data_IF_127310967568
#
_entry.id   IF_127310967568
#
_cell.length_a   1.000
_cell.length_b   1.000
_cell.length_c   1.000
_cell.angle_alpha   90.00
_cell.angle_beta   90.00
_cell.angle_gamma   90.00
#
_symmetry.space_group_name_H-M   'P 1'
#
loop_
_entity.id
_entity.type
_entity.pdbx_description
1 polymer ?
#
# COMPACT_ATOMS: atom_id res chain seq x y z
N UNK A 1 13.74 27.49 -7.68
CA UNK A 1 12.59 27.72 -7.69
C UNK A 1 12.07 26.15 -7.29
N UNK A 2 12.26 26.16 -5.92
CA UNK A 2 12.10 25.22 -4.59
C UNK A 2 11.01 25.41 -3.96
N UNK A 3 10.49 24.09 -3.50
CA UNK A 3 9.49 24.18 -2.54
C UNK A 3 8.01 25.15 -2.43
N UNK A 4 7.70 25.34 -2.95
CA UNK A 4 5.92 26.37 -2.70
C UNK A 4 4.81 25.70 -2.74
N UNK A 5 4.72 24.50 -3.08
CA UNK A 5 3.38 23.84 -2.91
C UNK A 5 2.68 23.44 -1.62
N UNK A 6 3.65 22.67 -0.70
CA UNK A 6 3.32 22.73 0.66
C UNK A 6 3.42 23.98 1.22
N UNK A 7 4.26 24.63 1.24
CA UNK A 7 4.58 25.80 1.79
C UNK A 7 3.75 26.59 1.72
N UNK A 8 3.38 27.29 0.78
CA UNK A 8 2.22 28.28 0.68
C UNK A 8 0.88 27.99 0.89
N UNK A 9 0.35 26.76 1.00
CA UNK A 9 -0.81 26.69 1.24
C UNK A 9 -0.86 26.14 2.95
N UNK A 10 0.30 26.12 3.73
CA UNK A 10 0.33 25.26 4.75
C UNK A 10 0.29 27.19 5.53
N UNK A 11 1.34 27.68 5.53
CA UNK A 11 1.31 29.00 5.92
C UNK A 11 0.35 30.30 5.16
N UNK A 12 -0.47 30.27 4.26
CA UNK A 12 -1.91 30.85 4.39
C UNK A 12 -2.87 30.45 5.14
N UNK A 13 -2.76 28.85 5.61
CA UNK A 13 -3.55 28.34 6.46
C UNK A 13 -3.50 28.29 7.86
N UNK A 14 -2.49 28.62 8.15
CA UNK A 14 -1.72 28.70 9.67
C UNK A 14 -2.29 30.07 9.98
N UNK A 15 -2.09 31.43 8.83
CA UNK A 15 -2.21 32.70 9.01
C UNK A 15 -4.00 32.99 8.91
N UNK A 16 -4.57 32.01 8.14
CA UNK A 16 -6.18 32.00 8.17
C UNK A 16 -6.65 31.34 9.59
N UNK A 17 -5.90 31.38 10.63
CA UNK A 17 -6.49 30.61 12.03
C UNK A 17 -6.83 29.03 11.88
N UNK A 18 -7.15 28.37 11.15
CA UNK A 18 -7.54 27.03 10.96
C UNK A 18 -6.81 25.75 11.70
N UNK A 19 -5.92 26.04 11.81
CA UNK A 19 -4.79 24.83 12.68
C UNK A 19 -3.96 25.72 14.11
N UNK A 20 -4.49 25.84 14.95
CA UNK A 20 -4.08 26.43 16.60
C UNK A 20 -2.03 25.29 16.66
N UNK A 21 -2.95 23.95 16.40
CA UNK A 21 -0.90 23.46 16.63
C UNK A 21 -0.86 23.07 15.51
N UNK A 22 0.43 23.53 14.98
CA UNK A 22 1.25 22.81 13.80
C UNK A 22 1.57 21.24 13.67
N UNK A 23 1.36 20.30 14.81
CA UNK A 23 1.22 18.89 14.63
C UNK A 23 -0.01 18.32 13.94
N UNK A 24 -1.21 19.40 13.98
CA UNK A 24 -2.31 19.02 13.22
C UNK A 24 -2.28 19.02 11.75
N UNK A 25 -1.00 19.96 11.58
CA UNK A 25 -1.09 19.70 9.82
C UNK A 25 -0.25 18.55 9.12
N UNK A 26 0.69 17.76 10.06
CA UNK A 26 1.37 16.83 9.66
C UNK A 26 0.45 15.62 9.20
N UNK A 27 1.15 15.68 7.89
CA UNK A 27 1.24 14.88 6.47
C UNK A 27 -1.02 15.00 6.56
N UNK A 28 -1.41 16.25 6.11
CA UNK A 28 -2.41 16.40 5.20
C UNK A 28 -2.12 16.40 3.90
N UNK A 29 -3.04 14.99 3.37
CA UNK A 29 -2.85 15.15 1.54
C UNK A 29 -4.12 15.57 1.33
N UNK A 30 -4.52 15.89 -0.11
CA UNK A 30 -5.51 16.68 -1.21
C UNK A 30 -5.76 15.60 -2.01
N UNK A 31 -7.00 16.10 -2.28
CA UNK A 31 -7.94 15.49 -3.67
C UNK A 31 -8.59 16.62 -3.93
N UNK A 32 -8.75 16.56 -5.58
CA UNK A 32 -9.99 17.35 -6.26
C UNK A 32 -11.06 16.86 -5.85
N UNK A 33 -11.88 18.09 -5.63
CA UNK A 33 -13.44 17.85 -5.01
C UNK A 33 -14.08 17.85 -6.62
N UNK A 34 -14.00 17.94 -7.75
CA UNK A 34 -14.62 18.06 -9.46
C UNK A 34 -14.01 16.67 -9.32
N UNK A 35 -13.27 15.78 -8.83
CA UNK A 35 -12.81 14.68 -8.85
C UNK A 35 -11.77 14.62 -10.30
N UNK A 36 -11.24 13.27 -10.65
CA UNK A 36 -10.54 12.98 -11.76
C UNK A 36 -11.38 12.10 -13.15
N UNK A 37 -9.95 12.39 -14.07
CA UNK A 37 -10.60 11.46 -15.20
C UNK A 37 -9.23 11.53 -15.69
N UNK A 38 -9.63 10.41 -16.98
CA UNK A 38 -8.27 9.83 -17.90
C UNK A 38 -8.43 10.51 -19.19
N UNK A 39 -6.82 10.79 -19.47
CA UNK A 39 -6.93 11.83 -20.79
C UNK A 39 -5.87 10.32 -21.78
N UNK A 40 -6.51 10.31 -22.74
CA UNK A 40 -5.87 9.80 -23.75
C UNK A 40 -5.12 10.30 -24.68
N UNK A 41 -5.45 11.78 -24.56
CA UNK A 41 -4.73 12.93 -25.13
C UNK A 41 -3.69 13.75 -24.82
N UNK A 42 -3.40 13.34 -23.20
CA UNK A 42 -2.15 14.23 -22.45
C UNK A 42 -1.07 13.47 -22.56
N UNK A 43 0.01 15.09 -22.64
CA UNK A 43 1.13 14.46 -23.22
C UNK A 43 2.31 14.80 -22.01
N UNK A 44 3.46 14.07 -21.88
CA UNK A 44 4.34 14.74 -20.58
C UNK A 44 4.73 15.91 -21.55
N UNK A 45 5.35 16.88 -20.69
CA UNK A 45 5.06 18.23 -21.84
C UNK A 45 5.94 19.58 -20.56
N UNK A 46 6.84 18.90 -19.50
CA UNK A 46 7.20 20.06 -18.88
C UNK A 46 8.02 20.76 -19.79
N UNK A 47 8.17 22.22 -19.58
CA UNK A 47 9.28 23.44 -20.31
C UNK A 47 10.05 23.28 -21.51
N UNK A 48 10.16 22.06 -21.66
CA UNK A 48 10.54 22.00 -23.71
C UNK A 48 10.75 20.29 -23.78
N UNK A 49 9.08 19.77 -23.75
CA UNK A 49 8.84 18.50 -24.54
C UNK A 49 9.55 18.71 -25.95
N UNK A 50 10.54 17.31 -25.84
CA UNK A 50 11.05 17.20 -27.40
C UNK A 50 12.60 17.63 -27.11
N UNK A 51 13.76 16.87 -27.27
CA UNK A 51 15.14 17.41 -28.23
C UNK A 51 14.32 17.20 -29.24
N UNK A 52 14.76 18.85 -30.11
CA UNK A 52 15.59 18.90 -31.02
C UNK A 52 16.65 18.18 -31.29
N UNK A 53 16.99 17.11 -32.19
CA UNK A 53 18.02 16.27 -32.78
C UNK A 53 18.98 16.29 -32.10
N UNK A 54 19.20 15.70 -30.81
CA UNK A 54 20.78 16.93 -30.02
C UNK A 54 20.84 15.67 -28.79
N UNK A 55 22.36 15.16 -28.56
CA UNK A 55 22.27 14.21 -27.44
C UNK A 55 21.70 14.40 -26.17
N UNK A 56 21.44 13.01 -25.82
CA UNK A 56 19.90 12.84 -24.46
C UNK A 56 20.99 13.52 -23.38
N UNK A 57 20.07 13.79 -22.63
CA UNK A 57 20.43 14.88 -21.08
C UNK A 57 21.48 13.46 -20.01
N UNK A 58 21.06 12.27 -19.99
CA UNK A 58 22.27 11.45 -20.21
C UNK A 58 23.38 11.82 -20.29
N UNK A 59 23.94 12.19 -21.55
CA UNK A 59 25.08 12.46 -22.08
C UNK A 59 25.92 13.89 -21.56
N UNK A 60 25.27 14.60 -21.39
CA UNK A 60 25.25 16.05 -20.32
C UNK A 60 25.51 15.85 -18.74
N UNK A 61 25.17 14.57 -18.54
CA UNK A 61 24.87 14.32 -16.36
C UNK A 61 26.67 13.65 -16.89
N UNK A 62 26.83 12.75 -17.89
CA UNK A 62 28.25 11.82 -17.64
C UNK A 62 29.05 12.91 -17.90
N UNK A 63 29.20 13.92 -19.05
CA UNK A 63 30.03 14.88 -19.08
C UNK A 63 30.76 15.55 -17.96
N UNK A 64 29.66 16.37 -16.98
CA UNK A 64 29.57 16.72 -16.21
C UNK A 64 30.08 16.37 -14.80
N UNK A 65 30.06 14.91 -14.58
CA UNK A 65 29.99 14.01 -13.43
C UNK A 65 31.54 12.89 -13.21
N UNK A 66 32.22 13.15 -14.50
CA UNK A 66 33.69 12.36 -14.65
C UNK A 66 33.34 10.81 -13.47
N UNK A 67 32.51 10.13 -13.87
CA UNK A 67 32.44 8.63 -13.50
C UNK A 67 32.21 7.49 -14.65
N UNK A 68 33.44 7.15 -15.37
CA UNK A 68 33.10 6.25 -16.32
C UNK A 68 32.20 4.55 -15.40
N UNK A 69 32.42 4.80 -14.23
CA UNK A 69 31.08 3.87 -13.71
C UNK A 69 30.08 3.56 -13.58
N UNK A 70 29.50 4.86 -14.04
CA UNK A 70 27.88 5.11 -14.27
C UNK A 70 27.54 5.02 -15.92
N UNK A 71 28.51 5.22 -17.14
CA UNK A 71 28.24 5.19 -18.21
C UNK A 71 27.81 3.70 -18.28
N UNK A 72 29.06 2.72 -18.18
CA UNK A 72 28.86 1.21 -18.23
C UNK A 72 26.96 0.42 -17.73
N UNK A 73 26.59 1.07 -17.20
CA UNK A 73 25.64 0.68 -16.51
C UNK A 73 24.21 1.48 -17.58
N UNK A 74 24.64 2.59 -17.75
CA UNK A 74 23.37 3.57 -18.66
C UNK A 74 23.83 2.94 -20.47
N UNK A 75 24.48 2.17 -20.74
CA UNK A 75 24.20 1.44 -21.68
C UNK A 75 23.90 0.44 -22.49
N UNK A 76 22.99 -0.29 -21.38
CA UNK A 76 22.13 -1.16 -21.76
C UNK A 76 20.68 -0.96 -21.37
N UNK A 77 20.16 0.52 -20.77
CA UNK A 77 18.61 0.85 -20.82
C UNK A 77 18.30 1.01 -21.67
N UNK A 78 17.01 0.61 -22.21
CA UNK A 78 16.41 1.20 -23.01
C UNK A 78 15.75 2.06 -22.75
N UNK A 79 16.18 3.22 -23.98
CA UNK A 79 15.68 4.61 -24.00
C UNK A 79 14.11 4.74 -22.55
N UNK A 80 14.03 5.90 -21.55
CA UNK A 80 12.51 5.20 -20.47
C UNK A 80 11.83 5.95 -21.89
N UNK A 81 10.83 4.59 -22.34
CA UNK A 81 9.84 4.49 -23.03
C UNK A 81 8.95 5.59 -21.91
N UNK A 82 8.63 6.49 -22.92
CA UNK A 82 7.84 7.57 -22.00
C UNK A 82 6.59 7.15 -21.92
N UNK A 83 6.23 7.26 -20.25
CA UNK A 83 4.56 6.47 -19.56
C UNK A 83 3.83 6.70 -20.88
N UNK A 84 3.24 5.82 -21.42
CA UNK A 84 2.13 5.62 -22.10
C UNK A 84 1.23 6.09 -22.02
N UNK A 85 0.67 6.89 -22.76
CA UNK A 85 -1.05 7.32 -22.60
C UNK A 85 -1.90 6.72 -21.99
N UNK A 86 -2.95 6.29 -21.37
CA UNK A 86 -3.41 7.91 -20.87
C UNK A 86 -3.07 8.51 -19.31
N UNK A 87 -3.13 9.28 -18.75
CA UNK A 87 -3.34 10.19 -17.69
C UNK A 87 -3.91 10.32 -17.32
N UNK A 88 -4.21 9.98 -15.49
CA UNK A 88 -4.89 10.54 -14.49
C UNK A 88 -4.55 11.61 -14.64
N UNK A 89 -5.62 12.88 -14.66
CA UNK A 89 -5.63 14.42 -14.27
C UNK A 89 -7.02 14.96 -13.51
N UNK A 90 -6.75 15.87 -12.69
CA UNK A 90 -7.94 16.53 -12.30
C UNK A 90 -8.96 16.85 -13.18
N UNK A 91 -9.97 17.13 -12.94
CA UNK A 91 -11.01 17.85 -13.53
C UNK A 91 -11.38 19.11 -13.72
N UNK A 92 -11.39 19.98 -14.86
CA UNK A 92 -11.10 21.75 -15.17
C UNK A 92 -12.26 22.23 -13.89
N UNK A 93 -13.45 21.71 -14.03
CA UNK A 93 -14.80 21.91 -13.06
C UNK A 93 -13.62 21.87 -11.67
N UNK A 94 -12.63 21.30 -11.10
CA UNK A 94 -12.39 21.37 -9.82
C UNK A 94 -12.06 23.07 -9.10
N UNK A 95 -12.59 23.07 -8.06
CA UNK A 95 -12.89 24.42 -7.45
C UNK A 95 -11.92 24.43 -6.28
N UNK A 96 -11.77 23.29 -5.45
CA UNK A 96 -11.46 23.58 -4.45
C UNK A 96 -10.28 21.48 -4.00
N UNK A 97 -9.66 21.86 -3.11
CA UNK A 97 -8.61 20.55 -2.68
C UNK A 97 -9.64 20.12 -1.32
N UNK A 98 -9.73 19.05 -1.50
CA UNK A 98 -10.44 18.71 0.24
C UNK A 98 -9.27 17.94 1.03
N UNK A 99 -8.83 18.71 1.92
CA UNK A 99 -7.52 18.18 2.73
C UNK A 99 -8.26 17.00 3.74
N UNK A 100 -7.51 16.27 3.79
CA UNK A 100 -7.83 14.72 5.02
C UNK A 100 -6.00 14.30 5.51
N UNK A 101 -6.20 13.30 6.53
CA UNK A 101 -5.31 12.62 7.14
C UNK A 101 -5.33 11.22 6.92
N UNK A 102 -4.07 10.60 5.45
CA UNK A 102 -4.75 9.19 5.20
C UNK A 102 -3.59 8.65 6.42
N UNK A 103 -2.51 8.96 6.31
CA UNK A 103 -2.24 8.12 8.07
C UNK A 103 -3.06 8.05 9.28
N UNK A 104 -3.64 8.93 9.71
CA UNK A 104 -4.78 8.66 11.26
C UNK A 104 -5.80 8.22 10.40
N UNK A 105 -7.18 8.60 9.47
CA UNK A 105 -8.02 8.45 8.74
C UNK A 105 -8.17 6.99 8.13
N UNK A 106 -6.98 6.23 7.75
CA UNK A 106 -6.95 5.20 7.08
C UNK A 106 -5.62 4.47 7.07
N UNK A 107 -5.55 3.65 8.45
CA UNK A 107 -4.77 3.32 9.05
C UNK A 107 -4.04 1.85 8.13
N UNK A 108 -4.77 1.02 7.31
CA UNK A 108 -4.47 0.00 6.35
C UNK A 108 -4.34 0.33 5.17
N UNK A 109 -4.30 1.71 4.52
CA UNK A 109 -4.90 1.94 3.20
C UNK A 109 -3.56 0.93 2.08
N UNK A 110 -2.40 0.69 2.90
CA UNK A 110 -1.63 -0.08 1.54
C UNK A 110 -2.31 -1.49 1.41
N UNK A 111 -2.74 -1.95 2.38
CA UNK A 111 -4.25 -3.08 1.75
C UNK A 111 -4.82 -2.96 0.81
N UNK A 112 -5.60 -1.58 1.18
CA UNK A 112 -6.76 -1.37 -0.02
C UNK A 112 -6.05 -1.18 -1.47
N UNK A 113 -4.59 -0.46 -1.13
CA UNK A 113 -3.87 -0.50 -2.53
C UNK A 113 -3.87 -1.50 -3.38
N UNK A 114 -2.70 -2.24 -2.15
CA UNK A 114 -2.36 -3.68 -3.06
C UNK A 114 -3.91 -4.49 -3.10
N UNK A 115 -4.95 -4.45 -2.71
CA UNK A 115 -6.32 -5.05 -3.26
C UNK A 115 -6.73 -4.45 -4.69
N UNK A 116 -6.51 -3.34 -4.95
CA UNK A 116 -6.81 -2.22 -5.90
C UNK A 116 -7.07 -2.86 -7.28
N UNK A 117 -8.02 -2.98 -8.09
CA UNK A 117 -7.72 -3.73 -9.83
C UNK A 117 -6.84 -2.66 -10.42
N UNK A 118 -5.67 -3.20 -11.33
CA UNK A 118 -5.39 -2.39 -12.17
C UNK A 118 -5.54 -1.86 -12.83
N UNK A 119 -7.11 -1.54 -12.96
CA UNK A 119 -8.07 -0.97 -14.08
C UNK A 119 -7.74 0.19 -14.16
N UNK A 120 -8.60 0.89 -15.66
CA UNK A 120 -8.71 2.21 -15.50
C UNK A 120 -9.72 2.93 -14.39
N UNK A 121 -11.17 1.97 -14.34
CA UNK A 121 -12.09 2.26 -13.27
C UNK A 121 -11.63 2.60 -12.12
N UNK A 122 -11.05 0.87 -11.31
CA UNK A 122 -10.67 0.74 -10.12
C UNK A 122 -9.39 2.20 -9.84
N UNK A 123 -8.89 2.28 -10.80
CA UNK A 123 -7.94 3.50 -10.06
C UNK A 123 -8.52 4.76 -10.16
N UNK A 124 -9.59 5.28 -10.86
CA UNK A 124 -9.93 6.17 -11.03
C UNK A 124 -10.75 6.18 -9.55
N UNK A 125 -11.55 5.43 -9.52
CA UNK A 125 -12.09 5.15 -8.07
C UNK A 125 -11.66 5.56 -6.75
N UNK A 126 -10.16 4.91 -6.92
CA UNK A 126 -9.11 4.85 -5.82
C UNK A 126 -8.48 6.35 -5.42
N UNK A 127 -8.54 7.33 -6.68
CA UNK A 127 -8.08 8.63 -6.72
C UNK A 127 -9.18 9.61 -6.73
N UNK A 128 -10.27 9.50 -7.24
CA UNK A 128 -11.48 10.00 -6.45
C UNK A 128 -11.64 9.91 -4.73
N UNK A 129 -11.44 9.05 -4.02
CA UNK A 129 -11.51 8.88 -3.04
C UNK A 129 -10.51 9.52 -1.99
N UNK A 130 -9.08 8.99 -2.72
CA UNK A 130 -7.75 9.55 -1.71
C UNK A 130 -6.83 10.58 -2.92
N UNK A 131 -6.93 10.56 -3.42
CA UNK A 131 -6.69 11.85 -5.04
C UNK A 131 -5.36 10.86 -5.41
N UNK A 132 -4.52 11.91 -5.91
CA UNK A 132 -3.39 11.09 -7.15
C UNK A 132 -2.48 10.64 -6.12
N UNK A 133 -1.25 9.99 -6.58
CA UNK A 133 -0.29 9.29 -5.65
C UNK A 133 0.90 10.15 -5.06
N UNK A 134 1.04 11.03 -6.17
CA UNK A 134 2.40 11.63 -5.99
C UNK A 134 2.04 13.25 -6.56
N UNK A 135 3.29 13.75 -6.87
CA UNK A 135 2.76 15.50 -7.84
C UNK A 135 2.61 14.91 -9.27
N UNK A 136 2.70 13.28 -9.72
CA UNK A 136 2.53 13.25 -11.24
C UNK A 136 4.02 13.72 -12.41
N UNK A 137 3.67 13.80 -13.35
CA UNK A 137 4.47 14.62 -13.89
C UNK A 137 3.76 15.90 -14.91
N UNK A 138 4.36 17.13 -15.15
CA UNK A 138 3.73 17.74 -15.99
C UNK A 138 3.08 17.57 -17.15
N UNK A 139 2.22 17.64 -17.56
CA UNK A 139 1.54 16.72 -18.42
C UNK A 139 0.76 18.39 -19.40
N UNK A 140 0.94 18.49 -20.55
CA UNK A 140 -0.01 19.00 -21.13
C UNK A 140 -1.26 18.38 -22.40
N UNK A 141 -2.20 18.88 -22.19
CA UNK A 141 -3.88 18.44 -22.99
C UNK A 141 -4.50 19.54 -23.95
N UNK A 142 -5.24 18.90 -24.47
CA UNK A 142 -6.05 19.83 -25.17
C UNK A 142 -6.89 20.82 -23.97
N UNK A 143 -7.51 19.68 -23.52
CA UNK A 143 -8.54 19.97 -22.56
C UNK A 143 -8.32 21.33 -21.71
N UNK A 144 -6.67 21.39 -20.92
CA UNK A 144 -6.29 22.44 -20.16
C UNK A 144 -5.52 23.46 -21.80
N UNK A 145 -6.90 23.63 -22.40
CA UNK A 145 -5.97 24.79 -22.76
C UNK A 145 -7.04 26.11 -24.05
N UNK A 146 -6.79 27.19 -24.31
CA UNK A 146 -7.47 27.97 -25.10
C UNK A 146 -6.82 29.11 -25.63
N UNK A 147 -7.47 29.65 -26.28
CA UNK A 147 -6.69 30.65 -27.11
C UNK A 147 -6.73 31.64 -26.93
N UNK A 148 -5.29 32.48 -27.48
CA UNK A 148 -4.95 33.40 -27.25
C UNK A 148 -5.79 34.90 -27.20
N UNK A 149 -5.56 35.30 -26.16
CA UNK A 149 -6.58 36.50 -25.45
C UNK A 149 -7.74 36.25 -25.16
N UNK A 150 -8.34 35.17 -24.96
CA UNK A 150 -9.26 34.62 -23.82
C UNK A 150 -8.97 34.36 -22.94
N UNK A 151 -9.97 34.25 -22.14
CA UNK A 151 -9.76 34.07 -20.16
C UNK A 151 -9.33 32.23 -20.01
N UNK A 152 -8.58 31.71 -19.34
CA UNK A 152 -8.55 29.96 -19.08
C UNK A 152 -10.19 29.38 -19.01
N UNK A 153 -10.30 28.25 -19.73
CA UNK A 153 -11.34 27.91 -18.80
C UNK A 153 -11.81 26.80 -17.83
N UNK A 154 -10.96 27.18 -17.06
CA UNK A 154 -10.90 25.87 -15.80
C UNK A 154 -10.75 27.10 -14.01
N UNK A 155 -10.95 26.70 -13.36
CA UNK A 155 -11.92 27.36 -12.34
C UNK A 155 -10.29 27.60 -11.35
N UNK A 156 -9.76 26.44 -11.45
CA UNK A 156 -8.45 26.27 -9.98
C UNK A 156 -7.10 27.12 -10.61
N UNK A 157 -6.60 27.27 -9.89
CA UNK A 157 -4.88 27.85 -9.38
C UNK A 157 -3.80 26.56 -10.00
N UNK A 158 -4.19 25.38 -9.89
CA UNK A 158 -3.38 24.50 -9.93
C UNK A 158 -2.84 24.19 -11.26
N UNK A 159 -2.66 25.14 -11.86
CA UNK A 159 -1.75 25.03 -13.20
C UNK A 159 -0.07 25.48 -12.82
N UNK A 160 0.86 24.73 -13.39
CA UNK A 160 2.00 25.40 -13.28
C UNK A 160 2.89 26.09 -13.83
N UNK A 161 2.25 26.24 -15.42
CA UNK A 161 2.81 27.10 -16.26
C UNK A 161 1.65 27.55 -17.32
N UNK A 162 2.04 28.51 -18.51
CA UNK A 162 1.00 28.63 -19.61
C UNK A 162 2.14 28.84 -21.16
N UNK A 163 1.80 27.45 -21.71
CA UNK A 163 3.23 27.07 -22.95
C UNK A 163 2.07 27.80 -23.84
N UNK A 164 2.71 28.59 -25.21
CA UNK A 164 2.15 29.04 -26.14
C UNK A 164 2.48 27.85 -27.46
N UNK A 165 1.24 27.39 -28.22
CA UNK A 165 2.26 26.48 -29.32
C UNK A 165 0.55 26.53 -30.43
N UNK A 166 1.20 27.01 -31.83
CA UNK A 166 0.45 27.13 -33.08
C UNK A 166 -0.91 27.87 -32.90
N UNK A 167 -0.74 29.08 -31.78
CA UNK A 167 -1.63 30.35 -31.64
C UNK A 167 -2.62 29.50 -30.44
N UNK A 168 -2.22 28.56 -30.12
CA UNK A 168 -3.66 28.19 -28.40
C UNK A 168 -2.12 28.28 -27.61
N UNK A 169 -2.79 28.70 -26.40
CA UNK A 169 -2.14 28.60 -24.38
C UNK A 169 -2.92 27.26 -24.19
N UNK A 170 -1.63 26.60 -23.51
CA UNK A 170 -1.84 25.44 -22.84
C UNK A 170 -1.30 25.90 -21.27
N UNK A 171 -2.36 25.31 -21.00
CA UNK A 171 -1.87 25.31 -19.44
C UNK A 171 -1.30 23.86 -18.57
N UNK A 172 -0.06 23.86 -18.26
CA UNK A 172 0.62 22.82 -17.38
C UNK A 172 -0.08 22.04 -16.29
N UNK A 173 -0.09 20.62 -16.22
CA UNK A 173 -0.75 20.41 -14.79
C UNK A 173 -0.16 19.28 -14.72
N UNK A 174 -0.53 18.85 -13.62
CA UNK A 174 0.06 17.50 -13.12
C UNK A 174 -0.76 16.60 -13.71
N UNK A 175 -0.49 14.91 -13.92
CA UNK A 175 -1.08 13.97 -14.22
C UNK A 175 0.07 12.69 -14.03
N UNK A 176 -0.93 11.57 -13.92
CA UNK A 176 -0.08 10.31 -13.12
C UNK A 176 -0.37 9.02 -14.37
N UNK A 177 0.42 8.73 -15.20
CA UNK A 177 0.30 7.57 -16.39
C UNK A 177 -0.38 6.30 -15.59
N UNK A 178 -1.31 5.71 -16.52
CA UNK A 178 -2.05 4.26 -16.20
C UNK A 178 -0.65 3.12 -15.89
N UNK A 179 -0.04 3.22 -16.58
CA UNK A 179 1.45 2.42 -16.56
C UNK A 179 2.23 2.84 -15.07
N UNK A 180 2.05 4.11 -15.00
CA UNK A 180 3.00 4.02 -12.92
C UNK A 180 1.89 3.45 -11.82
N UNK A 181 0.65 4.20 -12.15
CA UNK A 181 -0.28 3.34 -11.12
C UNK A 181 -0.24 1.89 -11.14
N UNK A 182 -0.14 1.12 -12.37
CA UNK A 182 -0.41 -0.29 -12.82
C UNK A 182 0.83 -0.81 -11.84
N UNK A 183 2.46 -0.47 -12.25
CA UNK A 183 3.40 -0.73 -11.58
C UNK A 183 3.21 -0.42 -9.89
N UNK A 184 3.07 1.01 -9.55
CA UNK A 184 3.00 0.80 -8.12
C UNK A 184 1.90 0.06 -7.49
N UNK A 185 0.74 -0.25 -7.55
CA UNK A 185 -0.11 -1.30 -7.66
C UNK A 185 0.16 -2.79 -7.17
N UNK A 186 1.04 -3.33 -8.34
CA UNK A 186 1.33 -4.44 -8.79
C UNK A 186 2.60 -4.59 -7.63
N UNK A 187 3.69 -3.75 -7.25
CA UNK A 187 4.50 -3.94 -6.36
C UNK A 187 4.16 -3.92 -5.60
N UNK A 188 2.54 -3.05 -4.79
CA UNK A 188 2.61 -3.04 -3.39
C UNK A 188 2.17 -4.27 -2.97
N UNK A 189 1.20 -5.38 -4.32
CA UNK A 189 0.62 -6.37 -4.31
C UNK A 189 1.63 -7.65 -3.37
N UNK A 190 2.59 -7.66 -4.55
CA UNK A 190 3.39 -8.67 -4.37
C UNK A 190 4.50 -8.82 -3.17
N UNK A 191 4.85 -7.44 -2.99
CA UNK A 191 5.15 -7.51 -1.68
C UNK A 191 4.37 -7.31 -0.48
N UNK A 192 2.77 -7.10 -0.35
CA UNK A 192 2.16 -7.30 0.52
C UNK A 192 1.98 -9.06 0.93
N UNK A 193 1.77 -9.77 -0.32
CA UNK A 193 1.66 -11.18 -0.72
C UNK A 193 3.45 -11.80 0.21
N UNK A 194 4.32 -11.23 -0.18
CA UNK A 194 5.63 -12.17 0.17
C UNK A 194 5.59 -11.51 1.87
N UNK A 195 4.96 -10.32 2.30
CA UNK A 195 4.79 -10.16 4.41
C UNK A 195 3.64 -11.43 4.69
N UNK A 196 2.64 -11.13 3.89
CA UNK A 196 1.46 -12.52 4.05
C UNK A 196 2.11 -13.88 4.48
N UNK A 197 3.05 -14.29 3.65
CA UNK A 197 3.66 -15.29 3.18
C UNK A 197 4.86 -15.44 5.16
N UNK A 198 5.78 -14.29 4.96
CA UNK A 198 6.34 -14.29 6.14
C UNK A 198 5.79 -14.67 7.46
N UNK A 199 4.59 -13.79 7.86
CA UNK A 199 4.25 -13.89 9.05
C UNK A 199 3.28 -15.09 9.37
N UNK A 200 2.93 -15.59 8.44
CA UNK A 200 2.27 -16.96 8.19
C UNK A 200 3.08 -17.95 8.25
N UNK A 201 4.61 -18.39 8.08
CA UNK A 201 5.69 -19.24 8.07
C UNK A 201 5.47 -19.77 6.91
N UNK A 202 5.05 -19.35 5.85
CA UNK A 202 4.88 -20.31 4.54
C UNK A 202 6.05 -19.99 3.77
N UNK A 203 7.11 -21.27 4.21
CA UNK A 203 8.61 -21.04 3.56
C UNK A 203 8.27 -21.80 2.45
N UNK A 204 7.68 -22.61 1.98
CA UNK A 204 7.61 -23.38 0.57
C UNK A 204 6.78 -22.21 -0.58
N UNK A 205 5.63 -21.25 0.05
CA UNK A 205 5.40 -20.27 -0.91
C UNK A 205 6.91 -19.11 -0.97
N UNK A 206 7.17 -19.08 -0.14
CA UNK A 206 8.87 -18.04 0.10
C UNK A 206 9.86 -19.01 -1.17
N UNK A 207 9.90 -20.23 -1.27
CA UNK A 207 10.36 -20.59 -2.07
C UNK A 207 10.55 -20.57 -3.89
N UNK A 208 9.25 -20.38 -4.22
CA UNK A 208 8.66 -19.64 -5.03
C UNK A 208 9.42 -18.15 -5.39
N UNK A 209 9.82 -17.53 -4.36
CA UNK A 209 10.02 -15.83 -4.71
C UNK A 209 11.69 -15.97 -4.43
N UNK A 210 12.15 -16.55 -3.50
CA UNK A 210 14.03 -16.35 -2.83
C UNK A 210 14.46 -18.07 -3.68
N UNK A 211 15.44 -17.49 -4.42
CA UNK A 211 16.35 -19.14 -4.87
C UNK A 211 17.60 -18.70 -4.51
N UNK A 212 18.33 -19.85 -3.99
CA UNK A 212 19.57 -19.94 -4.19
C UNK A 212 20.54 -19.97 -5.38
N UNK A 213 20.98 -19.13 -5.74
CA UNK A 213 22.07 -20.14 -7.24
C UNK A 213 22.62 -21.23 -6.51
N UNK A 214 22.84 -22.71 -7.85
CA UNK A 214 23.38 -23.67 -7.39
C UNK A 214 24.55 -23.88 -6.99
N UNK A 215 25.75 -23.07 -7.70
CA UNK A 215 27.25 -22.40 -7.34
C UNK A 215 27.29 -21.87 -5.63
N UNK A 216 25.79 -21.45 -5.13
CA UNK A 216 26.25 -20.77 -3.72
C UNK A 216 26.14 -19.41 -3.95
N UNK A 217 26.84 -19.04 -4.97
CA UNK A 217 27.54 -17.64 -5.01
C UNK A 217 26.31 -16.33 -4.80
N UNK A 218 25.46 -16.65 -4.88
CA UNK A 218 24.30 -15.95 -4.82
C UNK A 218 22.77 -16.12 -4.62
N UNK A 219 21.85 -15.02 -4.22
CA UNK A 219 19.91 -15.36 -4.11
C UNK A 219 19.69 -14.61 -4.81
N UNK A 220 18.81 -15.08 -5.74
CA UNK A 220 17.82 -14.32 -6.53
C UNK A 220 16.48 -14.23 -5.98
N UNK A 221 15.58 -13.45 -6.18
CA UNK A 221 14.28 -13.17 -6.33
C UNK A 221 13.82 -13.14 -7.55
N UNK A 222 12.30 -13.56 -7.59
CA UNK A 222 11.43 -13.55 -9.12
C UNK A 222 10.04 -13.20 -7.62
N UNK A 223 9.63 -11.61 -7.70
CA UNK A 223 8.47 -11.55 -7.89
C UNK A 223 7.04 -11.17 -8.99
N UNK A 224 6.65 -12.20 -9.41
CA UNK A 224 5.71 -12.21 -10.23
C UNK A 224 3.90 -12.57 -9.31
N UNK A 225 2.97 -12.86 -10.37
CA UNK A 225 1.43 -13.33 -10.41
C UNK A 225 1.79 -14.91 -9.51
N UNK A 226 1.25 -15.59 -9.39
CA UNK A 226 0.73 -16.73 -8.80
C UNK A 226 1.26 -17.68 -9.77
N UNK A 227 0.66 -17.61 -10.88
CA UNK A 227 1.19 -18.18 -12.50
C UNK A 227 2.72 -18.05 -12.79
N UNK A 228 3.15 -17.03 -12.77
CA UNK A 228 4.38 -16.69 -13.20
C UNK A 228 5.62 -17.32 -12.53
N UNK A 229 4.85 -17.09 -10.70
CA UNK A 229 5.68 -17.81 -9.86
C UNK A 229 5.76 -19.43 -9.72
N UNK A 230 5.24 -19.90 -9.67
CA UNK A 230 5.04 -21.57 -10.29
C UNK A 230 5.86 -21.69 -11.94
N UNK A 231 5.61 -20.98 -12.91
CA UNK A 231 6.39 -21.42 -13.73
C UNK A 231 7.90 -20.83 -13.87
N UNK A 232 7.81 -19.56 -13.04
CA UNK A 232 9.29 -19.36 -12.70
C UNK A 232 10.17 -20.34 -11.78
N UNK A 233 9.60 -21.41 -11.11
CA UNK A 233 9.98 -21.74 -9.89
C UNK A 233 10.86 -23.20 -10.76
N UNK A 234 9.75 -23.79 -11.92
CA UNK A 234 10.06 -24.88 -12.83
C UNK A 234 10.98 -24.73 -13.77
N UNK A 235 10.71 -23.35 -14.92
CA UNK A 235 11.53 -23.25 -16.11
C UNK A 235 12.61 -22.05 -15.66
N UNK A 236 12.67 -21.20 -14.63
CA UNK A 236 13.36 -20.12 -14.69
C UNK A 236 12.98 -19.27 -15.40
N UNK A 237 13.77 -18.06 -15.95
CA UNK A 237 13.13 -17.12 -16.63
C UNK A 237 14.01 -17.37 -18.12
N UNK A 238 13.31 -18.16 -19.54
CA UNK A 238 13.33 -18.08 -20.54
C UNK A 238 12.95 -17.12 -21.77
N UNK A 239 13.35 -16.87 -22.70
CA UNK A 239 12.67 -16.28 -23.75
C UNK A 239 11.96 -17.05 -24.90
N UNK A 240 10.87 -16.85 -25.18
CA UNK A 240 10.26 -17.36 -26.14
C UNK A 240 9.61 -16.38 -27.08
N UNK A 241 8.95 -16.73 -28.28
CA UNK A 241 8.60 -15.91 -29.37
C UNK A 241 6.97 -15.74 -29.19
N UNK A 242 6.27 -14.49 -28.87
CA UNK A 242 5.22 -14.28 -29.14
C UNK A 242 4.29 -15.00 -30.93
N UNK A 243 3.27 -14.44 -30.68
CA UNK A 243 2.20 -14.77 -31.98
C UNK A 243 2.55 -13.59 -33.10
N UNK A 244 3.65 -12.69 -32.86
CA UNK A 244 3.93 -11.65 -33.64
C UNK A 244 5.20 -11.91 -33.79
N UNK A 245 6.24 -13.08 -33.41
CA UNK A 245 7.55 -13.60 -33.74
C UNK A 245 8.72 -12.49 -32.50
N UNK A 246 7.89 -11.74 -31.48
CA UNK A 246 8.86 -10.90 -30.80
C UNK A 246 9.23 -11.84 -29.31
N UNK A 247 10.31 -12.00 -29.06
CA UNK A 247 11.38 -12.55 -28.12
C UNK A 247 10.75 -12.09 -26.72
N UNK A 248 9.87 -12.67 -26.15
CA UNK A 248 9.52 -12.00 -24.69
C UNK A 248 9.44 -13.28 -23.55
N UNK A 249 9.78 -12.42 -22.45
CA UNK A 249 9.92 -13.65 -21.30
C UNK A 249 8.87 -14.53 -20.97
N UNK A 250 9.18 -15.53 -20.67
CA UNK A 250 8.34 -16.68 -20.59
C UNK A 250 7.21 -16.21 -18.86
N UNK A 251 7.60 -15.48 -17.78
CA UNK A 251 7.10 -15.03 -17.10
C UNK A 251 6.90 -13.50 -16.93
N UNK A 252 5.92 -13.02 -16.66
CA UNK A 252 5.96 -11.77 -16.50
C UNK A 252 6.19 -11.64 -14.50
N UNK A 253 7.07 -10.64 -14.34
CA UNK A 253 7.33 -10.30 -13.11
C UNK A 253 8.75 -9.24 -12.79
N UNK A 254 8.98 -8.85 -11.48
CA UNK A 254 10.28 -8.42 -11.19
C UNK A 254 11.33 -9.63 -10.82
N UNK A 255 12.45 -9.29 -11.74
CA UNK A 255 13.51 -10.72 -10.99
C UNK A 255 14.63 -9.79 -10.75
N UNK A 256 15.57 -10.39 -10.11
CA UNK A 256 17.05 -9.69 -9.99
C UNK A 256 17.78 -10.63 -9.22
N UNK A 257 19.22 -10.60 -8.85
CA UNK A 257 19.99 -10.52 -7.64
C UNK A 257 19.72 -9.87 -6.43
N UNK A 258 19.33 -10.35 -5.28
CA UNK A 258 18.83 -10.36 -3.93
C UNK A 258 20.35 -9.60 -3.73
N UNK A 259 21.53 -10.51 -3.52
CA UNK A 259 22.50 -10.82 -2.82
C UNK A 259 23.22 -11.69 -3.99
N UNK A 260 25.02 -11.07 -4.60
CA UNK A 260 25.65 -11.85 -5.10
C UNK A 260 27.08 -12.07 -4.51
N UNK A 261 28.07 -12.82 -4.34
CA UNK A 261 29.24 -12.71 -4.08
C UNK A 261 30.42 -11.91 -4.90
N UNK A 262 31.09 -11.10 -4.43
CA UNK A 262 31.75 -10.55 -4.85
C UNK A 262 31.66 -9.07 -5.63
N UNK A 263 30.16 -8.77 -5.57
CA UNK A 263 29.49 -7.21 -6.00
C UNK A 263 30.23 -6.65 -5.40
N UNK A 264 29.48 -6.41 -4.23
CA UNK A 264 30.13 -5.67 -3.23
C UNK A 264 30.15 -6.23 -1.85
N UNK A 265 30.98 -5.55 -0.82
CA UNK A 265 31.27 -5.90 0.73
C UNK A 265 29.62 -5.57 1.59
N UNK A 266 28.88 -4.93 1.35
CA UNK A 266 27.72 -5.08 1.54
C UNK A 266 27.27 -6.72 1.12
N UNK A 267 27.06 -7.08 0.16
CA UNK A 267 26.56 -8.58 -0.51
C UNK A 267 27.05 -9.24 0.10
N UNK A 268 28.79 -9.60 0.55
CA UNK A 268 29.12 -10.78 0.95
C UNK A 268 28.76 -10.43 2.66
N UNK A 269 28.95 -10.22 3.33
CA UNK A 269 28.14 -9.63 4.41
C UNK A 269 26.81 -9.82 4.70
N UNK A 270 26.04 -9.92 3.55
CA UNK A 270 24.79 -10.38 3.78
C UNK A 270 24.18 -11.86 3.50
N UNK A 271 25.41 -12.14 2.56
CA UNK A 271 25.29 -13.83 2.27
C UNK A 271 26.03 -14.43 3.48
N UNK A 272 27.04 -14.31 4.20
CA UNK A 272 27.41 -14.82 5.31
C UNK A 272 26.32 -14.92 6.64
N UNK A 273 25.51 -13.37 6.53
CA UNK A 273 23.95 -13.71 7.35
C UNK A 273 23.15 -14.51 7.50
N UNK A 274 23.16 -15.21 5.82
CA UNK A 274 21.71 -15.66 5.49
C UNK A 274 22.89 -17.80 5.82
N UNK A 275 21.82 -18.70 6.58
CA UNK A 275 22.18 -20.06 6.34
C UNK A 275 21.45 -20.40 4.95
N UNK A 276 22.59 -21.48 4.46
CA UNK A 276 22.66 -22.09 3.01
C UNK A 276 21.21 -22.76 2.94
N UNK A 277 20.27 -22.35 1.66
CA UNK A 277 18.96 -22.62 1.89
C UNK A 277 18.12 -21.83 2.38
N UNK A 278 18.40 -21.11 3.25
CA UNK A 278 17.34 -20.12 4.08
C UNK A 278 16.21 -19.54 3.41
N UNK A 279 14.86 -19.23 2.91
CA UNK A 279 14.04 -18.88 2.46
C UNK A 279 13.66 -17.59 2.95
N UNK A 280 13.87 -17.45 4.72
CA UNK A 280 12.66 -16.45 5.20
C UNK A 280 13.69 -15.27 5.24
N UNK A 281 15.32 -15.37 5.94
CA UNK A 281 16.23 -13.80 6.09
C UNK A 281 16.18 -13.74 4.60
N UNK A 282 16.23 -13.80 3.60
CA UNK A 282 16.44 -13.39 2.52
C UNK A 282 15.36 -12.43 1.85
N UNK A 283 14.21 -13.44 2.46
CA UNK A 283 12.38 -12.70 1.62
C UNK A 283 12.63 -11.71 2.83
N UNK A 284 12.91 -11.59 4.10
CA UNK A 284 12.53 -10.34 4.94
C UNK A 284 13.70 -9.28 4.46
N UNK A 285 14.67 -9.82 4.14
CA UNK A 285 15.77 -8.96 3.19
C UNK A 285 15.26 -8.06 2.03
N UNK A 286 14.72 -8.76 1.00
CA UNK A 286 13.63 -8.56 -0.23
C UNK A 286 12.69 -7.17 0.44
N UNK A 287 11.80 -7.44 1.37
CA UNK A 287 11.19 -6.41 1.46
C UNK A 287 11.51 -5.56 2.18
N UNK A 288 12.52 -5.16 2.69
CA UNK A 288 13.27 -4.32 3.36
C UNK A 288 13.97 -3.79 2.26
N UNK A 289 14.92 -3.87 1.42
CA UNK A 289 15.65 -3.46 -0.25
C UNK A 289 13.73 -2.60 -0.78
N UNK A 290 13.09 -3.79 -1.10
CA UNK A 290 11.98 -3.04 -1.92
C UNK A 290 11.06 -1.87 -1.12
N UNK A 291 11.43 -2.12 0.20
CA UNK A 291 10.40 -1.01 1.10
C UNK A 291 11.27 0.59 0.73
N UNK A 292 12.53 0.53 1.39
CA UNK A 292 13.84 1.81 1.20
C UNK A 292 13.74 1.98 -0.16
N UNK A 293 13.96 0.94 -1.13
CA UNK A 293 13.94 1.53 -2.97
C UNK A 293 12.59 2.48 -2.80
N UNK A 294 11.23 2.03 -2.16
CA UNK A 294 10.00 2.87 -2.82
C UNK A 294 9.73 3.80 -1.76
N UNK A 295 10.81 3.67 -0.66
CA UNK A 295 10.63 5.52 0.47
C UNK A 295 12.17 6.33 -0.19
N UNK A 296 12.66 5.94 -1.10
CA UNK A 296 14.39 6.72 -1.41
C UNK A 296 13.57 8.30 -2.02
N UNK A 297 14.63 9.25 -1.77
CA UNK A 297 14.01 10.24 -2.66
C UNK A 297 14.57 10.17 -4.29
N UNK A 298 15.47 8.90 -4.55
CA UNK A 298 15.57 8.80 -5.87
C UNK A 298 14.53 8.30 -6.86
N UNK A 299 13.78 8.02 -5.74
CA UNK A 299 11.78 7.38 -6.33
C UNK A 299 11.11 8.41 -6.36
N UNK A 300 10.85 9.94 -5.71
CA UNK A 300 10.62 10.62 -5.58
C UNK A 300 9.41 10.89 -4.52
N UNK A 301 9.67 9.30 -3.57
CA UNK A 301 8.50 9.65 -2.76
C UNK A 301 8.86 9.46 -1.43
N UNK A 302 10.19 11.12 -0.74
CA UNK A 302 10.61 10.39 0.38
C UNK A 302 9.59 10.43 1.62
N UNK A 303 10.29 10.02 2.60
CA UNK A 303 9.57 10.60 3.66
C UNK A 303 11.04 10.84 4.78
N UNK A 304 10.23 12.32 5.13
CA UNK A 304 11.15 13.15 6.07
C UNK A 304 11.20 13.31 7.61
N UNK A 305 12.17 13.26 8.28
CA UNK A 305 12.52 13.87 9.38
C UNK A 305 12.29 15.21 9.40
N UNK A 306 10.99 15.52 10.30
CA UNK A 306 10.96 17.02 11.00
C UNK A 306 10.11 17.48 12.04
N UNK A 307 11.09 18.25 12.74
CA UNK A 307 10.93 18.58 13.82
C UNK A 307 9.81 19.75 13.68
N UNK A 308 8.89 19.54 14.96
CA UNK A 308 7.89 20.38 14.74
C UNK A 308 7.43 20.20 16.43
N UNK A 309 6.76 21.60 16.52
CA UNK A 309 6.11 22.34 17.66
C UNK A 309 4.72 22.00 18.30
N UNK A 310 4.72 20.73 19.22
CA UNK A 310 3.62 20.54 19.67
C UNK A 310 3.10 20.82 20.62
N UNK A 311 2.09 22.22 20.08
CA UNK A 311 1.28 22.93 21.21
C UNK A 311 0.82 22.55 22.54
N UNK A 312 0.13 21.20 22.52
CA UNK A 312 -0.29 20.56 23.95
C UNK A 312 0.47 20.13 24.92
N UNK A 313 1.90 20.31 24.44
CA UNK A 313 2.91 19.48 25.80
C UNK A 313 4.39 20.91 24.92
N UNK A 314 4.16 21.92 24.67
CA UNK A 314 5.25 23.03 24.23
C UNK A 314 6.76 22.35 24.67
N UNK A 315 6.68 21.23 23.36
CA UNK A 315 8.15 21.18 22.92
C UNK A 315 7.81 20.23 21.78
N UNK A 316 9.27 20.48 20.97
CA UNK A 316 9.72 19.52 19.99
C UNK A 316 10.04 18.71 20.30
N UNK A 317 9.11 18.14 19.01
CA UNK A 317 8.98 16.62 18.51
C UNK A 317 9.16 16.03 17.38
N UNK A 318 10.22 15.43 17.21
CA UNK A 318 10.40 14.68 15.77
C UNK A 318 9.22 13.76 14.72
N UNK A 319 9.13 13.76 14.19
CA UNK A 319 8.00 13.10 13.07
C UNK A 319 8.54 12.43 11.94
N UNK A 320 8.32 11.47 11.47
CA UNK A 320 8.19 10.92 10.06
C UNK A 320 7.24 11.38 9.12
N UNK A 321 7.06 12.12 7.90
CA UNK A 321 6.46 12.92 7.36
C UNK A 321 6.77 12.19 6.13
N UNK A 322 5.71 12.03 4.99
CA UNK A 322 5.81 11.45 4.03
C UNK A 322 5.74 13.02 3.14
N UNK A 323 6.02 12.68 1.80
CA UNK A 323 5.96 13.52 1.00
C UNK A 323 4.85 13.63 0.25
N UNK A 324 4.69 12.29 0.13
CA UNK A 324 3.13 12.48 -0.66
C UNK A 324 2.41 11.36 -0.67
N UNK A 325 0.92 10.43 -1.36
CA UNK A 325 0.40 9.84 -0.80
C UNK A 325 0.48 8.33 -0.55
N UNK A 326 1.84 8.40 -2.29
CA UNK A 326 2.36 6.82 -2.21
C UNK A 326 3.78 6.13 -1.25
N UNK A 327 4.34 7.55 -1.05
CA UNK A 327 5.35 7.32 0.19
C UNK A 327 4.52 7.02 1.75
N UNK A 328 3.59 7.33 1.87
CA UNK A 328 2.51 6.93 3.11
C UNK A 328 1.82 6.23 2.73
N UNK A 329 1.17 5.35 1.68
CA UNK A 329 0.86 4.25 1.47
C UNK A 329 1.86 3.03 2.21
N UNK A 330 3.58 3.29 1.24
CA UNK A 330 4.32 2.72 1.54
C UNK A 330 5.30 2.41 2.74
N UNK A 331 5.35 3.66 3.84
CA UNK A 331 5.60 4.32 4.79
C UNK A 331 4.93 3.25 6.07
N UNK A 332 3.37 3.43 5.51
CA UNK A 332 2.07 2.77 6.48
C UNK A 332 2.62 1.01 6.25
N UNK A 333 2.92 0.72 5.25
CA UNK A 333 3.40 -0.77 4.78
C UNK A 333 4.54 -1.54 5.62
N UNK A 334 5.47 -0.40 5.76
CA UNK A 334 6.80 -0.42 6.65
C UNK A 334 6.59 -0.55 8.32
N UNK A 335 5.45 0.17 8.47
CA UNK A 335 4.74 0.10 9.86
C UNK A 335 4.60 -1.46 10.18
N UNK A 336 3.91 -1.67 9.26
CA UNK A 336 3.27 -3.37 9.51
C UNK A 336 4.62 -4.44 9.12
N UNK A 337 5.40 -3.96 8.34
CA UNK A 337 6.24 -4.74 8.24
C UNK A 337 7.40 -5.04 9.54
N UNK A 338 7.61 -3.69 10.06
CA UNK A 338 8.71 -3.65 11.44
C UNK A 338 7.97 -4.03 12.64
N UNK A 339 6.25 -4.07 12.52
CA UNK A 339 5.48 -4.86 13.74
C UNK A 339 4.89 -3.02 14.41
N UNK A 340 5.57 -2.15 14.29
CA UNK A 340 4.78 -1.28 14.94
C UNK A 340 3.55 -0.88 14.83
N UNK A 341 2.86 -1.41 13.58
CA UNK A 341 1.49 -1.59 13.31
C UNK A 341 1.29 -2.99 13.33
N UNK A 342 0.33 -3.49 14.75
CA UNK A 342 -0.04 -4.99 14.36
C UNK A 342 -1.33 -5.18 13.71
N UNK A 343 -1.08 -5.40 12.41
CA UNK A 343 -2.01 -6.11 11.34
C UNK A 343 -2.74 -6.80 11.62
N UNK A 344 -3.62 -7.43 11.46
CA UNK A 344 -4.03 -9.00 11.39
C UNK A 344 -5.74 -9.03 10.98
N UNK A 345 -5.41 -10.56 10.31
CA UNK A 345 -6.59 -10.88 9.40
C UNK A 345 -7.77 -11.84 10.29
N UNK A 346 -8.98 -11.45 10.30
CA UNK A 346 -10.12 -11.96 10.94
C UNK A 346 -10.41 -13.30 10.60
N UNK A 347 -10.14 -14.40 11.12
CA UNK A 347 -10.27 -15.69 10.59
C UNK A 347 -12.04 -16.55 10.33
N UNK A 348 -12.89 -15.19 10.63
CA UNK A 348 -14.02 -15.55 10.34
C UNK A 348 -14.46 -14.60 8.78
N UNK A 349 -14.01 -13.34 8.98
CA UNK A 349 -14.59 -12.76 7.67
C UNK A 349 -13.43 -12.78 6.65
N UNK A 350 -12.33 -12.79 6.80
CA UNK A 350 -11.12 -12.66 6.22
C UNK A 350 -10.73 -11.12 6.14
N UNK A 351 -11.38 -10.12 6.74
CA UNK A 351 -11.18 -8.85 7.05
C UNK A 351 -9.76 -8.58 7.68
N UNK A 352 -9.15 -7.33 7.03
CA UNK A 352 -7.98 -6.99 8.08
C UNK A 352 -8.40 -5.90 8.86
N UNK A 353 -7.20 -6.04 9.82
CA UNK A 353 -7.56 -4.77 11.42
C UNK A 353 -6.56 -4.58 11.71
N UNK A 354 -6.24 -3.35 11.76
CA UNK A 354 -5.19 -2.78 12.84
C UNK A 354 -5.70 -3.06 13.93
N UNK A 355 -4.45 -3.91 14.97
CA UNK A 355 -5.04 -4.34 16.40
C UNK A 355 -4.20 -3.39 17.59
N UNK A 356 -3.47 -2.72 17.07
CA UNK A 356 -1.97 -2.15 17.49
C UNK A 356 -3.10 -1.28 18.63
N UNK A 357 -3.77 -0.88 18.88
CA UNK A 357 -4.66 -0.40 20.09
C UNK A 357 -5.49 -1.54 20.63
N UNK A 358 -5.37 -2.58 20.57
CA UNK A 358 -5.97 -3.87 21.57
C UNK A 358 -5.74 -3.83 22.73
N UNK A 359 -5.99 -4.63 23.69
CA UNK A 359 -5.28 -4.54 25.31
C UNK A 359 -4.38 -5.41 25.21
N UNK A 360 -4.95 -6.23 24.59
CA UNK A 360 -3.75 -8.00 24.46
C UNK A 360 -3.99 -8.19 22.72
N UNK A 361 -2.57 -7.68 22.07
CA UNK A 361 -3.57 -7.79 20.58
C UNK A 361 -2.63 -9.58 20.46
N UNK A 362 -1.89 -9.96 21.18
CA UNK A 362 -1.48 -11.66 21.01
C UNK A 362 -2.91 -12.62 21.46
N UNK A 363 -3.78 -11.86 22.25
CA UNK A 363 -5.20 -13.01 22.42
C UNK A 363 -6.55 -12.45 21.53
N UNK A 364 -5.84 -11.53 20.28
CA UNK A 364 -6.95 -11.21 19.42
C UNK A 364 -7.39 -12.45 18.68
N UNK A 365 -8.32 -12.70 18.61
CA UNK A 365 -8.80 -14.03 17.91
C UNK A 365 -9.91 -13.42 16.19
N UNK A 366 -10.56 -12.19 16.69
CA UNK A 366 -11.43 -11.97 15.16
C UNK A 366 -12.47 -10.42 16.22
N UNK A 367 -12.59 -9.89 14.99
CA UNK A 367 -13.76 -8.79 15.43
C UNK A 367 -14.67 -9.39 16.76
N UNK A 368 -15.15 -8.07 17.40
CA UNK A 368 -16.10 -8.78 18.61
C UNK A 368 -17.79 -9.19 17.48
N UNK A 369 -17.84 -8.49 16.62
CA UNK A 369 -19.13 -9.06 15.84
C UNK A 369 -18.88 -10.15 15.42
N UNK A 370 -17.88 -10.77 14.84
CA UNK A 370 -17.58 -11.77 14.29
C UNK A 370 -17.25 -12.89 15.10
N UNK A 371 -17.14 -12.78 16.43
CA UNK A 371 -17.26 -13.90 17.58
C UNK A 371 -18.57 -13.84 18.30
N UNK A 372 -19.22 -12.71 18.53
CA UNK A 372 -20.48 -12.90 19.17
C UNK A 372 -21.54 -13.92 18.66
N UNK A 373 -22.16 -13.92 17.29
CA UNK A 373 -22.75 -14.70 16.35
C UNK A 373 -22.42 -16.24 17.39
N UNK A 374 -20.84 -16.89 16.32
CA UNK A 374 -20.48 -17.82 16.89
C UNK A 374 -20.81 -18.24 18.67
N UNK A 375 -19.91 -17.35 19.60
CA UNK A 375 -20.21 -17.62 20.78
C UNK A 375 -21.72 -17.81 21.26
N UNK A 376 -22.99 -17.25 20.94
CA UNK A 376 -24.22 -17.26 21.21
C UNK A 376 -24.62 -18.72 20.69
N UNK A 377 -24.22 -19.28 19.68
CA UNK A 377 -24.81 -20.44 18.68
C UNK A 377 -24.00 -21.39 19.87
N UNK A 378 -23.04 -21.77 20.28
CA UNK A 378 -22.04 -22.27 21.25
C UNK A 378 -22.71 -22.41 22.51
N UNK A 379 -23.24 -21.26 23.08
CA UNK A 379 -23.99 -21.23 23.82
C UNK A 379 -25.13 -21.51 24.13
N UNK A 380 -25.28 -21.40 23.40
CA UNK A 380 -27.62 -22.19 23.21
C UNK A 380 -27.24 -23.31 22.94
N UNK A 381 -26.16 -24.20 22.16
CA UNK A 381 -26.12 -25.67 21.76
C UNK A 381 -26.04 -26.25 23.40
N UNK A 382 -24.99 -25.86 23.83
CA UNK A 382 -24.63 -26.15 25.37
C UNK A 382 -25.99 -26.51 26.32
N UNK A 383 -26.94 -25.10 26.35
CA UNK A 383 -28.15 -24.85 27.23
C UNK A 383 -29.01 -25.84 26.85
N UNK A 384 -29.17 -26.09 25.36
CA UNK A 384 -29.73 -27.28 25.13
C UNK A 384 -30.10 -28.34 25.57
N UNK A 385 -28.21 -29.10 25.22
CA UNK A 385 -28.21 -30.46 25.73
C UNK A 385 -28.26 -30.57 27.06
N UNK A 386 -27.44 -29.40 27.99
CA UNK A 386 -27.78 -29.70 29.60
C UNK A 386 -29.13 -29.92 29.75
N UNK A 387 -30.27 -29.27 29.57
CA UNK A 387 -31.68 -29.42 29.44
C UNK A 387 -32.17 -30.31 28.70
N UNK A 388 -31.29 -31.11 27.79
CA UNK A 388 -31.86 -32.53 27.52
C UNK A 388 -31.06 -33.56 28.27
N UNK A 389 -29.83 -33.47 28.88
CA UNK A 389 -29.54 -34.58 29.55
C UNK A 389 -30.20 -34.54 31.16
N UNK A 390 -30.33 -33.09 31.76
CA UNK A 390 -31.34 -33.03 33.12
C UNK A 390 -32.89 -33.66 33.07
N UNK A 391 -33.13 -33.51 31.69
CA UNK A 391 -34.60 -33.68 31.48
C UNK A 391 -34.42 -35.47 31.49
N UNK A 392 -33.17 -36.22 31.04
CA UNK A 392 -33.18 -37.19 31.02
C UNK A 392 -32.41 -37.88 32.42
N UNK A 393 -33.02 -37.23 33.17
CA UNK A 393 -32.10 -37.75 35.21
C UNK A 393 -31.15 -37.78 34.87
N UNK A 394 -29.77 -37.04 34.36
CA UNK A 394 -28.58 -37.37 34.49
C UNK A 394 -28.75 -36.41 35.54
N UNK A 395 -27.22 -36.48 36.93
CA UNK A 395 -26.98 -35.90 38.22
C UNK A 395 -26.34 -34.42 37.25
N UNK A 396 -26.73 -33.19 38.38
CA UNK A 396 -26.04 -32.40 37.67
C UNK A 396 -24.67 -32.51 37.66
N UNK A 397 -23.77 -32.72 38.76
CA UNK A 397 -22.89 -33.17 38.86
C UNK A 397 -22.18 -33.50 37.44
N UNK A 398 -22.97 -34.46 37.37
CA UNK A 398 -22.16 -35.26 35.92
C UNK A 398 -21.99 -34.60 34.72
N UNK A 399 -23.39 -33.47 34.58
CA UNK A 399 -23.34 -32.84 33.53
C UNK A 399 -22.68 -31.55 33.44
N UNK A 400 -22.28 -31.19 34.54
CA UNK A 400 -21.22 -29.99 34.67
C UNK A 400 -19.90 -30.46 34.31
N UNK A 401 -19.40 -31.84 34.63
CA UNK A 401 -18.12 -32.62 34.40
C UNK A 401 -17.90 -32.48 32.18
N UNK A 402 -19.60 -32.93 31.99
CA UNK A 402 -19.35 -32.76 30.45
C UNK A 402 -19.17 -31.77 29.70
N UNK A 403 -20.07 -30.58 30.14
CA UNK A 403 -19.69 -29.25 30.06
C UNK A 403 -18.87 -28.57 30.30
N UNK A 404 -18.22 -28.82 31.12
CA UNK A 404 -17.03 -28.40 31.43
C UNK A 404 -15.69 -29.21 30.39
N UNK A 405 -15.83 -29.79 30.11
CA UNK A 405 -15.61 -30.87 28.89
C UNK A 405 -15.70 -30.01 27.76
N UNK A 406 -16.77 -29.07 27.40
CA UNK A 406 -17.15 -28.25 25.99
C UNK A 406 -16.84 -27.24 26.36
N UNK A 407 -16.16 -26.58 27.49
CA UNK A 407 -15.89 -24.77 27.44
C UNK A 407 -16.64 -24.05 28.60
N UNK A 408 -17.95 -24.99 28.70
CA UNK A 408 -18.76 -24.28 30.22
C UNK A 408 -17.88 -23.45 31.43
N UNK A 409 -18.59 -22.82 31.99
CA UNK A 409 -17.52 -22.35 33.21
C UNK A 409 -18.05 -22.40 34.52
N UNK A 410 -17.87 -23.00 35.58
CA UNK A 410 -17.92 -23.45 36.68
C UNK A 410 -19.40 -22.86 37.22
N UNK A 411 -20.57 -23.58 38.09
CA UNK A 411 -22.01 -22.84 38.09
C UNK A 411 -22.76 -23.14 37.05
N UNK A 412 -22.04 -23.02 35.71
CA UNK A 412 -23.33 -22.64 34.49
C UNK A 412 -24.34 -23.61 34.92
N UNK A 413 -24.40 -24.56 34.68
CA UNK A 413 -25.27 -25.81 34.61
C UNK A 413 -26.37 -25.14 35.65
N UNK A 414 -25.87 -25.34 36.92
CA UNK A 414 -27.20 -25.07 37.89
C UNK A 414 -27.97 -23.44 37.13
N UNK A 415 -27.39 -22.87 36.92
CA UNK A 415 -28.15 -21.02 36.36
C UNK A 415 -28.77 -22.02 35.04
N UNK A 416 -28.55 -22.30 33.87
CA UNK A 416 -28.89 -22.92 33.34
C UNK A 416 -30.79 -23.73 33.20
N UNK A 417 -30.42 -24.44 34.28
CA UNK A 417 -31.36 -25.73 34.94
C UNK A 417 -32.55 -24.61 35.33
N UNK A 418 -32.15 -23.68 36.66
CA UNK A 418 -32.88 -22.59 37.57
C UNK A 418 -33.54 -21.47 36.33
N UNK A 419 -33.07 -21.24 35.32
CA UNK A 419 -33.45 -20.23 34.57
C UNK A 419 -34.73 -21.07 33.59
N UNK A 420 -34.12 -21.96 33.56
CA UNK A 420 -35.28 -23.17 32.68
C UNK A 420 -36.90 -23.13 33.62
N UNK A 421 -36.27 -23.69 34.66
CA UNK A 421 -37.44 -23.84 35.47
C UNK A 421 -38.55 -22.43 35.80
N UNK A 422 -38.03 -21.25 36.12
CA UNK A 422 -38.63 -19.93 36.28
C UNK A 422 -38.83 -19.82 34.83
N UNK A 423 -38.36 -20.20 33.50
CA UNK A 423 -39.59 -19.69 32.27
C UNK A 423 -40.42 -20.64 32.14
N UNK A 424 -40.71 -22.05 32.79
CA UNK A 424 -41.57 -23.30 32.56
C UNK A 424 -42.45 -23.19 33.65
N UNK A 425 -42.63 -22.04 34.11
CA UNK A 425 -43.93 -22.22 35.48
C UNK A 425 -45.03 -21.42 34.75
N UNK A 426 -46.09 -21.78 34.52
CA UNK A 426 -47.38 -21.37 33.73
C UNK A 426 -47.54 -20.04 34.91
N UNK A 427 -47.52 -18.85 34.48
CA UNK A 427 -48.90 -17.74 34.97
C UNK A 427 -49.41 -18.39 35.64
N UNK A 428 -49.58 -18.77 36.81
CA UNK A 428 -50.71 -18.99 37.48
C UNK A 428 -52.12 -18.11 37.74
N UNK A 429 -53.25 -17.96 36.88
CA UNK A 429 -53.92 -17.14 36.90
C UNK A 429 -54.49 -17.29 38.09
N UNK A 430 -55.10 -15.84 38.72
CA UNK A 430 -55.23 -15.29 40.06
C UNK A 430 -57.07 -15.18 39.66
N UNK A 431 -57.84 -16.37 40.15
CA UNK A 431 -59.07 -16.18 40.79
C UNK A 431 -59.37 -15.20 41.74
#
# INVERSE_FOLDING_TARGET
MRTVFNGRLIDSWIDEGKYLDPSETLFVWYRANGGYYWDDKAEPGGLFGKPKEGPTAVKRIAETFGSEAMARDAEGLPDRIPPSTPYLIETPETDLFEGYKPLEERPLLFLEFAGLKPTREGILEFANRYGMLTRGEEVLTPVYSFEKGQSPPWKHQNVLGHYEFQGRVYGGIFGESLDFWVKEITAMRRLVRVWEWLKDGKADKLRLVIKWADDGRGIRYFLGDEHDLERYAKEGVRYIQDKRGRWIPNVFGEFGWLVVADHSPGDERMLKLFPRGDVVLPARYLLQKKINEKLSPSKGNPVYARLIWNAKTSRLKTYLVPDNLLSAIWFQFSQAVTGKKNVKRCPKCGEWTDISNEKNPAKWRGHKECLGPARSKRRRERVKETLRLWREGVPVEEIERIMAGKGAKPGSVRRWIEDFLKTSEPEQVSD
#
